data_IF_104991155054
#
_entry.id   IF_104991155054
#
_cell.length_a   1.000
_cell.length_b   1.000
_cell.length_c   1.000
_cell.angle_alpha   90.00
_cell.angle_beta   90.00
_cell.angle_gamma   90.00
#
_symmetry.space_group_name_H-M   'P 1'
#
loop_
_entity.id
_entity.type
_entity.pdbx_description
1 polymer ?
#
# COMPACT_ATOMS: atom_id res chain seq x y z
N UNK A 1 18.24 3.28 -4.41
CA UNK A 1 16.24 3.19 -5.43
C UNK A 1 15.37 2.14 -4.89
N UNK A 2 15.78 1.18 -4.69
CA UNK A 2 14.73 -0.10 -4.48
C UNK A 2 14.83 0.00 -2.94
N UNK A 3 16.31 -0.20 -2.44
CA UNK A 3 15.52 -0.28 -0.86
C UNK A 3 15.28 0.77 -0.36
N UNK A 4 15.34 1.98 -0.27
CA UNK A 4 14.89 3.27 -0.38
C UNK A 4 13.20 3.02 0.11
N UNK A 5 12.37 2.35 -0.98
CA UNK A 5 11.18 2.53 -1.35
C UNK A 5 10.69 1.13 -0.44
N UNK A 6 11.82 -0.21 -0.44
CA UNK A 6 11.44 -1.20 1.02
C UNK A 6 11.52 -0.38 2.07
N UNK A 7 12.59 0.51 2.97
CA UNK A 7 12.53 0.95 3.68
C UNK A 7 11.12 1.47 4.40
N UNK A 8 10.76 2.69 3.29
CA UNK A 8 9.64 3.73 3.51
C UNK A 8 8.49 2.45 3.07
N UNK A 9 8.23 1.63 3.06
CA UNK A 9 7.24 0.55 2.98
C UNK A 9 7.07 -0.08 4.58
N UNK A 10 8.15 -0.41 5.07
CA UNK A 10 8.53 -0.90 6.34
C UNK A 10 8.03 -0.34 7.25
N UNK A 11 7.69 0.75 7.44
CA UNK A 11 7.58 2.12 8.01
C UNK A 11 6.17 2.26 8.04
N UNK A 12 5.16 1.97 6.96
CA UNK A 12 3.48 1.53 6.77
C UNK A 12 3.37 0.82 8.62
N UNK A 13 2.12 1.20 8.56
CA UNK A 13 1.46 -0.13 10.04
C UNK A 13 1.13 -1.10 8.83
N UNK A 14 0.67 -2.31 9.92
CA UNK A 14 0.62 -4.13 9.07
C UNK A 14 -0.58 -3.87 7.98
N UNK A 15 -1.78 -3.27 7.99
CA UNK A 15 -2.55 -2.73 7.19
C UNK A 15 -1.99 -2.45 6.02
N UNK A 16 -1.54 -1.02 5.80
CA UNK A 16 -1.43 -0.90 4.83
C UNK A 16 0.09 -1.42 4.11
N UNK A 17 1.02 -2.03 5.06
CA UNK A 17 2.22 -2.94 4.17
C UNK A 17 1.52 -3.66 3.51
N UNK A 18 0.20 -4.70 4.03
CA UNK A 18 0.05 -5.91 3.38
C UNK A 18 -1.02 -5.06 1.68
N UNK A 19 -1.39 -3.87 1.97
CA UNK A 19 -2.24 -3.43 0.84
C UNK A 19 -1.26 -3.03 -0.24
N UNK A 20 0.03 -2.59 -0.11
CA UNK A 20 1.10 -2.07 -0.90
C UNK A 20 1.53 -3.36 -1.02
N UNK A 21 1.91 -4.38 -0.77
CA UNK A 21 2.58 -5.73 -1.39
C UNK A 21 1.86 -6.54 -1.41
N UNK A 22 0.44 -6.37 -1.66
CA UNK A 22 -0.42 -7.36 -2.70
C UNK A 22 -0.92 -6.67 -3.94
N UNK A 23 -0.11 -4.76 -3.57
CA UNK A 23 -0.77 -4.65 -5.05
C UNK A 23 0.47 -4.56 -5.99
N UNK A 24 1.49 -4.68 -5.46
CA UNK A 24 2.79 -5.10 -5.63
C UNK A 24 3.25 -6.49 -6.57
N UNK A 25 2.30 -7.04 -6.05
CA UNK A 25 2.04 -8.73 -6.61
C UNK A 25 0.73 -8.78 -7.40
N UNK A 26 0.44 -7.23 -8.50
CA UNK A 26 -0.67 -7.12 -9.39
C UNK A 26 -1.95 -7.80 -9.15
N UNK A 27 -2.27 -7.60 -7.60
CA UNK A 27 -3.41 -8.29 -7.06
C UNK A 27 -4.35 -7.24 -7.63
N UNK A 28 -5.49 -7.31 -7.77
CA UNK A 28 -7.01 -6.46 -8.08
C UNK A 28 -7.40 -5.95 -6.57
N UNK A 29 -7.87 -5.08 -7.25
CA UNK A 29 -8.69 -4.46 -5.45
C UNK A 29 -9.77 -4.89 -4.81
N UNK A 30 -10.33 -6.03 -6.19
CA UNK A 30 -11.32 -6.49 -5.71
C UNK A 30 -10.25 -7.76 -4.90
N UNK A 31 -9.71 -8.74 -5.33
CA UNK A 31 -8.57 -9.52 -4.47
C UNK A 31 -7.88 -9.31 -3.30
N UNK A 32 -7.40 -8.12 -3.19
CA UNK A 32 -7.18 -7.09 -1.88
C UNK A 32 -8.25 -7.18 -0.98
N UNK A 33 -9.41 -6.69 -1.62
CA UNK A 33 -11.08 -7.11 -0.60
C UNK A 33 -10.72 -8.15 0.44
N UNK A 34 -11.26 -9.19 -0.66
CA UNK A 34 -11.12 -10.29 0.18
C UNK A 34 -10.16 -11.06 0.72
N UNK A 35 -8.93 -10.88 0.67
CA UNK A 35 -7.65 -11.23 1.43
C UNK A 35 -7.77 -10.29 2.53
N UNK A 36 -7.95 -8.86 2.36
CA UNK A 36 -7.91 -8.39 3.35
C UNK A 36 -8.84 -8.13 4.65
N UNK A 37 -10.05 -8.42 4.15
CA UNK A 37 -11.56 -8.25 4.70
C UNK A 37 -12.19 -6.74 4.59
N UNK A 38 -11.68 -6.08 4.27
CA UNK A 38 -12.05 -4.49 3.76
C UNK A 38 -12.47 -4.36 2.76
N UNK A 39 -13.76 -3.20 2.33
CA UNK A 39 -13.88 -3.41 1.27
C UNK A 39 -13.36 -2.91 -0.41
N UNK A 40 -13.74 -3.07 -0.79
CA UNK A 40 -12.81 -2.19 -2.33
C UNK A 40 -12.69 -1.08 -2.34
N UNK A 41 -13.66 0.00 -1.63
CA UNK A 41 -13.24 1.44 -1.80
C UNK A 41 -12.60 1.66 -0.76
N UNK A 42 -12.66 0.87 0.26
CA UNK A 42 -11.44 1.17 0.88
C UNK A 42 -10.15 0.61 0.86
N UNK A 43 -10.05 -0.26 0.00
CA UNK A 43 -8.77 -0.56 -0.64
C UNK A 43 -8.26 0.36 -1.49
N UNK A 44 -9.29 0.58 -2.35
CA UNK A 44 -8.99 1.98 -3.70
C UNK A 44 -8.37 3.71 -2.53
N UNK A 45 -9.30 3.93 -2.03
CA UNK A 45 -8.66 5.26 -1.04
C UNK A 45 -7.24 4.92 -0.31
N UNK A 46 -6.78 3.86 0.44
CA UNK A 46 -5.90 3.85 1.24
C UNK A 46 -4.52 3.42 0.53
N UNK A 47 -4.87 2.93 -0.76
CA UNK A 47 -3.60 2.39 -1.19
C UNK A 47 -3.62 4.00 -2.22
N UNK A 48 -4.19 5.15 -2.26
CA UNK A 48 -4.16 6.35 -3.05
C UNK A 48 -3.26 7.16 -1.70
N UNK A 49 -3.90 7.23 -0.40
CA UNK A 49 -3.53 7.67 0.59
C UNK A 49 -1.90 6.99 1.21
N UNK A 50 -1.55 5.87 1.30
CA UNK A 50 -0.50 5.56 1.09
C UNK A 50 0.91 5.82 0.34
N UNK A 51 0.61 6.39 -1.38
CA UNK A 51 0.66 6.70 -2.28
C UNK A 51 1.08 7.76 -2.20
N UNK A 52 0.41 8.79 -1.84
CA UNK A 52 0.32 10.03 -1.50
C UNK A 52 1.41 10.47 -0.08
N UNK A 53 1.43 9.64 1.24
CA UNK A 53 2.64 9.61 1.68
C UNK A 53 3.93 9.06 1.47
N UNK A 54 3.80 8.12 0.71
CA UNK A 54 5.34 7.56 0.42
C UNK A 54 6.04 8.46 -0.53
N UNK A 55 5.42 9.37 -1.42
CA UNK A 55 5.59 10.73 -2.32
C UNK A 55 6.12 11.81 -1.14
N UNK A 56 5.82 11.62 -0.13
CA UNK A 56 6.04 12.79 0.81
C UNK A 56 7.55 12.48 1.64
N UNK A 57 7.35 10.90 1.98
CA UNK A 57 8.48 10.53 2.19
C UNK A 57 10.34 11.07 1.24
N UNK A 58 9.68 10.40 0.11
CA UNK A 58 11.06 10.59 -0.71
C UNK A 58 11.22 11.82 -0.99
N UNK A 59 10.83 13.03 -0.92
CA UNK A 59 11.06 14.45 -0.93
C UNK A 59 11.72 14.84 -0.07
N UNK A 60 12.19 13.79 0.96
CA UNK A 60 13.16 14.27 2.31
C UNK A 60 14.37 13.94 1.97
#
# INVERSE_FOLDING_TARGET
>A
MVKELYKMIDSLNKIDKALVLLYLEDKSHDEISQIVGISKSNVAVRLFRIKERLKIMSNN
#
